data_IF_914941708201
#
_entry.id   IF_914941708201
#
_cell.length_a   1.000
_cell.length_b   1.000
_cell.length_c   1.000
_cell.angle_alpha   90.00
_cell.angle_beta   90.00
_cell.angle_gamma   90.00
#
_symmetry.space_group_name_H-M   'P 1'
#
loop_
_entity.id
_entity.type
_entity.pdbx_description
1 polymer ?
#
# COMPACT_ATOMS: atom_id res chain seq x y z
N UNK A 1 8.00 27.24 -0.75
CA UNK A 1 8.43 25.78 -1.69
C UNK A 1 7.22 24.56 -1.64
N UNK A 2 6.99 24.28 -2.19
CA UNK A 2 5.72 22.95 -2.08
C UNK A 2 6.38 22.04 -2.19
N UNK A 3 6.49 20.92 -1.20
CA UNK A 3 7.47 19.54 -0.76
C UNK A 3 6.93 18.90 -1.66
N UNK A 4 7.48 18.46 -2.69
CA UNK A 4 7.93 17.56 -3.55
C UNK A 4 8.14 15.94 -3.12
N UNK A 5 6.71 15.15 -3.36
CA UNK A 5 6.48 14.24 -2.86
C UNK A 5 7.39 13.22 -3.65
N UNK A 6 8.11 11.96 -3.73
CA UNK A 6 8.55 11.24 -5.23
C UNK A 6 8.02 10.00 -4.70
N UNK A 7 7.90 8.91 -3.81
CA UNK A 7 7.02 8.16 -3.90
C UNK A 7 6.92 8.04 -2.12
N UNK A 8 5.63 7.60 -2.32
CA UNK A 8 5.38 5.94 -1.40
C UNK A 8 6.46 5.08 -0.92
N UNK A 9 7.09 5.18 0.03
CA UNK A 9 7.78 3.69 0.44
C UNK A 9 7.28 2.68 1.48
N UNK A 10 6.55 3.30 2.39
CA UNK A 10 5.72 1.98 3.00
C UNK A 10 4.48 2.96 3.91
N UNK A 11 3.75 1.63 3.90
CA UNK A 11 2.19 1.35 4.29
C UNK A 11 2.55 1.40 5.68
N UNK A 12 1.87 2.10 6.72
CA UNK A 12 1.52 1.68 7.99
C UNK A 12 0.01 1.13 8.58
N UNK A 13 0.60 -0.03 8.94
CA UNK A 13 -1.16 -1.04 8.84
C UNK A 13 -1.32 -1.13 10.20
N UNK A 14 -2.64 -0.83 10.69
CA UNK A 14 -3.34 -1.64 11.77
C UNK A 14 -4.12 -2.60 11.80
N UNK A 15 -4.58 -3.62 12.54
CA UNK A 15 -5.36 -4.93 12.19
C UNK A 15 -6.21 -4.75 13.51
N UNK A 16 -7.67 -5.60 13.81
CA UNK A 16 -8.25 -5.33 14.73
C UNK A 16 -8.03 -5.94 15.48
N UNK A 17 -6.86 -6.08 16.13
CA UNK A 17 -6.04 -5.99 17.69
C UNK A 17 -5.66 -4.90 18.06
N UNK A 18 -5.44 -3.89 17.13
CA UNK A 18 -4.83 -2.03 16.99
C UNK A 18 -3.24 -2.88 17.18
N UNK A 19 -3.36 -3.65 17.12
CA UNK A 19 -1.14 -3.57 16.45
C UNK A 19 -0.73 -2.80 15.19
N UNK A 20 0.19 -2.56 15.23
CA UNK A 20 0.48 -1.16 14.20
C UNK A 20 1.93 -2.14 13.78
N UNK A 21 1.93 -1.92 12.34
CA UNK A 21 3.53 -2.59 11.87
C UNK A 21 3.52 -1.67 10.54
N UNK A 22 4.56 -2.08 9.90
CA UNK A 22 4.87 -1.28 8.31
C UNK A 22 5.01 -2.05 7.50
N UNK A 23 4.32 -2.11 6.44
CA UNK A 23 4.73 -2.81 4.82
C UNK A 23 5.22 -2.39 4.02
N UNK A 24 6.25 -2.67 3.09
CA UNK A 24 6.84 -2.07 2.07
C UNK A 24 5.72 -2.18 1.14
N UNK A 25 5.41 -1.29 0.35
CA UNK A 25 4.70 -0.84 -0.82
C UNK A 25 5.64 -0.86 -2.18
N UNK A 26 5.12 -1.68 -3.00
CA UNK A 26 5.66 -2.37 -4.26
C UNK A 26 5.11 -1.87 -5.68
N UNK A 27 3.33 -1.73 -5.90
CA UNK A 27 2.66 -1.70 -6.60
C UNK A 27 1.42 -1.40 -6.46
N UNK A 28 1.08 -0.77 -6.92
CA UNK A 28 -0.88 -0.59 -7.16
C UNK A 28 -1.19 -1.44 -8.55
N UNK A 29 -1.97 -2.45 -8.17
CA UNK A 29 -2.31 -3.20 -9.45
C UNK A 29 -4.10 -3.21 -10.03
N UNK A 30 -3.78 -2.69 -10.73
CA UNK A 30 -6.24 -2.20 -11.31
C UNK A 30 -6.10 -3.86 -11.92
N UNK A 31 -6.90 -4.39 -11.29
CA UNK A 31 -7.49 -6.07 -12.81
C UNK A 31 -8.96 -5.82 -12.60
N UNK A 32 -9.95 -5.82 -13.62
CA UNK A 32 -11.12 -5.73 -13.64
C UNK A 32 -11.47 -4.49 -12.82
N UNK A 33 -12.75 -4.52 -11.85
CA UNK A 33 -13.33 -4.05 -11.04
C UNK A 33 -12.64 -3.29 -9.65
N UNK A 34 -11.35 -4.23 -9.49
CA UNK A 34 -10.75 -4.04 -8.19
C UNK A 34 -9.05 -3.65 -8.38
N UNK A 35 -8.85 -3.04 -6.99
CA UNK A 35 -7.41 -2.44 -7.44
C UNK A 35 -7.03 -3.50 -5.94
N UNK A 36 -5.79 -3.89 -5.95
CA UNK A 36 -4.83 -4.50 -4.90
C UNK A 36 -3.85 -3.76 -4.95
N UNK A 37 -3.37 -3.66 -3.90
CA UNK A 37 -1.62 -3.56 -3.41
C UNK A 37 -0.76 -4.63 -2.98
N UNK A 38 0.03 -4.79 -3.93
CA UNK A 38 1.62 -5.66 -3.53
C UNK A 38 2.61 -4.78 -2.48
N UNK A 39 2.56 -5.52 -1.41
CA UNK A 39 3.12 -4.96 -0.25
C UNK A 39 4.60 -6.32 0.14
N UNK A 40 5.25 -5.74 0.61
CA UNK A 40 6.47 -6.77 1.36
C UNK A 40 6.63 -6.41 2.66
N UNK A 41 5.98 -7.74 3.75
CA UNK A 41 6.74 -7.33 5.26
C UNK A 41 7.47 -8.84 5.05
N UNK A 42 8.85 -8.16 5.56
CA UNK A 42 10.57 -8.99 5.93
C UNK A 42 10.28 -9.43 3.93
N UNK A 43 10.52 -10.90 4.33
CA UNK A 43 11.15 -11.31 2.94
C UNK A 43 9.88 -11.84 2.21
N UNK A 44 8.54 -11.77 2.70
CA UNK A 44 7.28 -12.26 2.43
C UNK A 44 6.61 -10.90 1.02
N UNK A 45 5.72 -11.56 0.13
CA UNK A 45 5.11 -10.41 -0.32
C UNK A 45 3.82 -11.07 0.14
N UNK A 46 2.95 -9.50 0.20
CA UNK A 46 1.71 -9.82 0.38
C UNK A 46 0.29 -9.21 -0.54
N UNK A 47 -0.75 -9.85 -1.19
CA UNK A 47 -1.38 -9.39 -2.00
C UNK A 47 -2.70 -8.11 -1.41
N UNK A 48 -2.88 -7.59 -1.10
CA UNK A 48 -4.44 -6.99 -0.66
C UNK A 48 -4.95 -6.30 -1.16
N UNK A 49 -6.24 -6.74 -1.26
CA UNK A 49 -7.53 -6.32 -1.95
C UNK A 49 -7.91 -5.07 -1.12
N UNK A 50 -8.25 -3.92 -2.04
CA UNK A 50 -8.59 -2.77 -1.08
C UNK A 50 -9.77 -2.71 -1.33
N UNK A 51 -10.08 -2.23 -0.04
CA UNK A 51 -12.06 -2.65 0.07
C UNK A 51 -12.13 -0.94 0.45
N UNK A 52 -13.30 -0.14 -0.52
CA UNK A 52 -13.53 1.01 0.08
C UNK A 52 -15.00 0.88 0.63
N UNK A 53 -14.74 1.57 2.12
CA UNK A 53 -15.89 1.27 2.81
C UNK A 53 -15.88 3.22 3.60
N UNK A 54 -17.43 3.82 3.03
CA UNK A 54 -17.83 4.83 3.81
C UNK A 54 -16.89 6.25 4.13
N UNK A 55 -15.51 5.90 3.07
CA UNK A 55 -14.66 7.47 3.86
C UNK A 55 -13.41 6.02 4.77
N UNK A 56 -13.18 5.12 4.63
CA UNK A 56 -12.15 4.42 5.32
C UNK A 56 -11.66 3.03 3.98
N UNK A 57 -10.23 3.43 3.55
CA UNK A 57 -9.52 2.28 3.04
C UNK A 57 -9.28 0.90 3.88
N UNK A 58 -10.03 -0.43 3.75
CA UNK A 58 -9.33 -1.49 4.23
C UNK A 58 -8.52 -2.07 3.12
N UNK A 59 -8.26 -2.83 3.58
CA UNK A 59 -7.10 -4.06 3.06
C UNK A 59 -7.62 -5.22 3.58
N UNK A 60 -7.98 -5.95 2.47
CA UNK A 60 -8.46 -8.04 3.21
C UNK A 60 -6.78 -8.33 2.18
N UNK A 61 -6.87 -9.50 2.55
CA UNK A 61 -5.86 -10.61 1.64
C UNK A 61 -6.30 -10.62 0.77
N UNK A 62 -6.06 -10.88 -0.09
CA UNK A 62 -6.26 -11.43 -1.58
C UNK A 62 -6.48 -13.16 -1.82
N UNK A 63 -7.90 -13.42 -1.79
CA UNK A 63 -7.59 -15.23 -1.67
C UNK A 63 -7.31 -15.75 -2.87
N UNK A 64 -7.41 -16.74 -2.94
CA UNK A 64 -6.26 -18.37 -3.91
C UNK A 64 -6.76 -18.01 -5.51
N UNK A 65 -8.01 -17.94 -5.26
CA UNK A 65 -8.67 -17.22 -6.80
C UNK A 65 -8.13 -16.09 -7.18
N UNK A 66 -8.26 -14.99 -6.47
CA UNK A 66 -7.93 -13.79 -6.76
C UNK A 66 -6.37 -13.60 -7.03
N UNK A 67 -5.91 -14.32 -6.67
CA UNK A 67 -3.93 -14.24 -6.71
C UNK A 67 -3.69 -15.12 -7.92
N UNK A 68 -4.50 -16.28 -8.35
CA UNK A 68 -4.48 -16.98 -9.07
C UNK A 68 -4.83 -16.19 -10.67
N UNK A 69 -5.97 -14.76 -10.51
CA UNK A 69 -6.42 -13.95 -11.48
C UNK A 69 -5.34 -12.92 -12.02
N UNK A 70 -3.99 -12.73 -10.73
CA UNK A 70 -3.13 -12.01 -10.90
C UNK A 70 -1.90 -12.50 -11.11
N UNK A 71 -1.79 -13.61 -11.56
CA UNK A 71 -0.55 -14.16 -11.96
C UNK A 71 0.48 -13.76 -12.54
N UNK A 72 -0.26 -13.37 -13.77
CA UNK A 72 0.44 -12.35 -14.69
C UNK A 72 1.58 -11.09 -14.27
N UNK A 73 0.53 -10.20 -13.65
CA UNK A 73 0.82 -9.44 -12.30
C UNK A 73 2.03 -9.35 -11.53
N UNK A 74 2.18 -10.98 -10.98
CA UNK A 74 2.96 -11.29 -10.10
C UNK A 74 4.19 -12.21 -10.20
N UNK A 75 4.70 -12.61 -11.65
CA UNK A 75 5.47 -13.46 -11.70
C UNK A 75 6.74 -12.79 -11.84
N UNK A 76 6.91 -11.68 -11.97
CA UNK A 76 8.37 -10.74 -11.72
C UNK A 76 8.87 -10.76 -10.09
N UNK A 77 7.87 -11.11 -8.97
CA UNK A 77 7.94 -11.65 -7.25
C UNK A 77 7.67 -12.51 -6.94
N UNK A 78 7.85 -13.32 -7.48
CA UNK A 78 8.21 -14.90 -6.58
C UNK A 78 6.95 -15.35 -6.04
N UNK A 79 5.77 -14.21 -5.87
CA UNK A 79 4.57 -14.46 -5.04
C UNK A 79 3.83 -15.50 -4.99
N UNK A 80 4.57 -16.87 -5.70
CA UNK A 80 4.22 -18.00 -5.64
C UNK A 80 4.02 -18.68 -4.34
N UNK A 81 4.78 -18.34 -3.50
CA UNK A 81 4.82 -19.02 -2.16
C UNK A 81 3.94 -18.74 -1.62
N UNK A 82 2.91 -17.66 -1.58
CA UNK A 82 1.66 -17.18 -0.58
C UNK A 82 0.54 -17.83 -0.85
N UNK A 83 0.37 -18.53 -1.77
CA UNK A 83 -1.04 -19.31 -2.15
C UNK A 83 -1.45 -20.56 -1.13
N UNK A 84 -0.63 -20.89 -0.63
CA UNK A 84 -0.70 -21.71 0.51
C UNK A 84 -1.61 -21.63 1.82
N UNK A 85 -1.16 -20.00 2.05
CA UNK A 85 -1.23 -19.53 3.45
C UNK A 85 -2.64 -18.79 3.65
N UNK A 86 -3.81 -18.69 2.39
CA UNK A 86 -4.20 -17.96 2.00
C UNK A 86 -5.82 -18.35 2.25
N UNK A 87 -6.16 -18.06 4.29
CA UNK A 87 -7.55 -18.28 4.77
C UNK A 87 -7.13 -17.73 5.57
N UNK A 88 -6.66 -16.13 6.06
CA UNK A 88 -6.69 -15.18 6.89
C UNK A 88 -8.21 -14.33 6.56
N UNK A 89 -9.15 -14.26 7.74
CA UNK A 89 -10.26 -13.03 7.28
C UNK A 89 -9.59 -11.96 8.03
N UNK A 90 -8.08 -11.14 8.17
CA UNK A 90 -7.95 -10.19 8.58
C UNK A 90 -8.33 -9.11 7.86
N UNK A 91 -8.79 -8.65 8.57
CA UNK A 91 -8.58 -6.88 7.74
C UNK A 91 -7.72 -5.70 8.70
N UNK A 92 -6.90 -4.80 7.71
CA UNK A 92 -6.13 -4.13 8.03
C UNK A 92 -6.67 -2.53 7.68
N UNK A 93 -6.21 -1.48 8.04
CA UNK A 93 -6.43 -1.05 7.93
C UNK A 93 -5.21 0.31 7.92
N UNK A 94 -4.91 0.93 6.45
CA UNK A 94 -3.91 2.17 6.70
C UNK A 94 -4.01 3.00 7.29
N UNK A 95 -3.32 3.15 8.18
CA UNK A 95 -3.20 4.63 9.21
C UNK A 95 -2.31 5.67 9.01
N UNK A 96 -1.13 5.18 8.40
CA UNK A 96 -0.05 5.90 8.40
C UNK A 96 0.73 5.58 6.51
N UNK A 97 1.70 6.48 6.48
CA UNK A 97 2.69 6.59 5.09
C UNK A 97 4.22 6.90 5.87
N UNK A 98 5.29 5.89 5.09
CA UNK A 98 6.63 6.42 4.49
C UNK A 98 6.68 6.85 3.82
N UNK A 99 7.18 8.56 3.01
CA UNK A 99 7.09 8.68 1.66
C UNK A 99 8.81 9.36 1.34
N UNK A 100 9.09 9.25 0.77
CA UNK A 100 10.43 10.42 0.06
C UNK A 100 10.29 11.51 -0.15
N UNK A 101 10.70 12.59 0.14
CA UNK A 101 10.72 14.01 -0.18
C UNK A 101 11.76 14.70 -0.90
N UNK A 102 12.00 15.11 -1.81
CA UNK A 102 13.17 15.25 -2.70
C UNK A 102 13.74 17.22 -1.93
N UNK A 103 14.86 17.07 -0.71
CA UNK A 103 15.15 18.31 -0.29
C UNK A 103 15.96 19.10 -1.34
N UNK A 104 16.86 18.68 -2.42
CA UNK A 104 17.35 19.29 -3.54
C UNK A 104 17.70 17.85 -4.63
N UNK A 105 18.11 18.18 -5.77
CA UNK A 105 18.57 17.06 -6.52
C UNK A 105 19.65 16.60 -6.45
N UNK A 106 19.20 15.02 -6.18
CA UNK A 106 20.20 13.81 -5.72
C UNK A 106 19.95 13.86 -4.12
N UNK A 107 19.22 14.52 -3.22
CA UNK A 107 18.93 14.22 -1.92
C UNK A 107 17.30 14.40 -1.54
N UNK A 108 17.13 12.81 -0.61
CA UNK A 108 16.41 12.57 -0.69
C UNK A 108 16.07 12.41 1.45
N UNK A 109 15.15 13.23 1.60
CA UNK A 109 14.66 12.96 3.44
C UNK A 109 13.35 11.80 3.33
N UNK A 110 13.62 10.68 4.09
CA UNK A 110 12.45 10.08 4.74
C UNK A 110 12.02 10.93 5.19
N UNK A 111 10.65 11.06 5.29
CA UNK A 111 8.98 11.33 6.23
C UNK A 111 8.47 10.47 6.72
N UNK A 112 7.30 10.76 7.76
CA UNK A 112 6.48 9.49 7.77
C UNK A 112 5.26 10.15 8.07
N UNK A 113 4.20 9.75 7.95
CA UNK A 113 2.72 10.88 8.42
C UNK A 113 1.78 9.53 8.61
N UNK A 114 1.43 10.08 10.37
CA UNK A 114 0.27 8.44 11.17
C UNK A 114 -0.52 9.78 11.51
N UNK A 115 -1.88 8.85 10.85
CA UNK A 115 -3.58 9.69 11.23
C UNK A 115 -3.36 9.54 13.22
N UNK A 116 -3.90 9.85 13.85
CA UNK A 116 -4.38 10.20 15.25
C UNK A 116 -5.12 9.04 15.53
N UNK A 117 -5.14 7.95 14.75
CA UNK A 117 -5.65 6.51 15.20
C UNK A 117 -7.04 6.25 13.82
N UNK A 118 -7.23 7.09 13.21
CA UNK A 118 -8.41 7.45 11.96
C UNK A 118 -7.81 6.68 10.66
N UNK A 119 -8.25 5.91 10.02
CA UNK A 119 -7.51 5.40 8.86
C UNK A 119 -7.53 6.10 7.76
N UNK A 120 -6.24 6.25 6.90
CA UNK A 120 -6.22 7.33 5.68
C UNK A 120 -7.09 6.78 4.66
N UNK A 121 -7.22 8.14 3.75
CA UNK A 121 -8.08 7.76 2.60
C UNK A 121 -6.48 7.60 1.46
N UNK A 122 -5.69 6.86 1.72
CA UNK A 122 -4.59 6.57 0.92
C UNK A 122 -4.38 6.14 -0.39
N UNK A 123 -5.58 5.63 -0.84
CA UNK A 123 -6.11 5.62 -2.12
C UNK A 123 -5.61 6.79 -3.33
N UNK A 124 -6.05 7.78 -3.47
CA UNK A 124 -5.32 9.21 -3.88
C UNK A 124 -4.14 9.63 -3.67
N UNK A 125 -3.39 9.12 -2.40
CA UNK A 125 -2.15 9.24 -2.13
C UNK A 125 -1.24 8.15 -3.04
N UNK A 126 -1.26 7.42 -2.55
CA UNK A 126 -0.90 5.71 -3.21
C UNK A 126 -0.89 6.41 -4.90
N UNK A 127 -2.20 6.52 -5.45
CA UNK A 127 -2.33 6.55 -6.86
C UNK A 127 -2.02 8.07 -7.71
N UNK A 128 -1.71 9.21 -6.95
CA UNK A 128 -1.25 10.22 -6.92
C UNK A 128 0.58 10.16 -7.05
N UNK A 129 0.63 8.97 -6.37
CA UNK A 129 2.39 9.14 -5.76
C UNK A 129 2.95 7.87 -6.87
N UNK A 130 2.30 7.32 -7.79
CA UNK A 130 2.31 5.95 -8.44
C UNK A 130 3.08 6.50 -9.60
N UNK A 131 2.96 7.61 -10.16
CA UNK A 131 4.21 8.32 -11.39
C UNK A 131 4.51 10.12 -11.03
N UNK A 132 5.59 10.16 -11.63
CA UNK A 132 6.75 11.35 -11.54
C UNK A 132 6.52 12.91 -10.63
N UNK A 133 5.44 13.31 -10.71
CA UNK A 133 5.27 14.68 -10.02
C UNK A 133 3.55 14.65 -9.27
N UNK A 134 3.44 15.33 -8.18
CA UNK A 134 2.34 15.71 -7.90
C UNK A 134 2.67 17.25 -6.97
N UNK A 135 1.49 18.66 -7.22
CA UNK A 135 1.75 19.69 -6.53
C UNK A 135 0.43 19.63 -5.53
N UNK A 136 1.10 20.19 -4.36
CA UNK A 136 -0.36 20.51 -3.45
C UNK A 136 -0.88 22.20 -3.42
N UNK A 137 -1.55 22.68 -4.29
CA UNK A 137 -1.92 24.39 -4.16
C UNK A 137 -2.76 24.03 -2.21
N UNK A 138 -2.77 25.49 -1.60
CA UNK A 138 -3.50 25.43 -0.01
C UNK A 138 -4.98 26.11 -1.42
#
# INVERSE_FOLDING_TARGET
MIPKVWSVESLILTNQTKEQFTSRFRKVIFHKDFQYLLLQQQDQFKVMKIKCCEEVVKLREANKDECMELEEYLQKWHVKALVDSMDSNEEYWVVGISFNKVVHKGCFSSEYRISDGNPLDILPYIIQTGAEHVYFSK
#
